data_IF_556339159538
#
_entry.id   IF_556339159538
#
_cell.length_a   1.000
_cell.length_b   1.000
_cell.length_c   1.000
_cell.angle_alpha   90.00
_cell.angle_beta   90.00
_cell.angle_gamma   90.00
#
_symmetry.space_group_name_H-M   'P 1'
#
loop_
_entity.id
_entity.type
_entity.pdbx_description
1 polymer ?
#
# COMPACT_ATOMS: atom_id res chain seq x y z
N UNK A 1 -18.72 7.35 -9.18
CA UNK A 1 -17.75 8.06 -9.77
C UNK A 1 -16.49 8.42 -8.49
N UNK A 2 -15.82 7.56 -8.61
CA UNK A 2 -14.38 7.41 -7.34
C UNK A 2 -13.63 8.74 -7.91
N UNK A 3 -13.90 9.77 -6.68
CA UNK A 3 -13.67 11.50 -6.75
C UNK A 3 -12.43 11.86 -6.50
N UNK A 4 -12.05 10.76 -5.39
CA UNK A 4 -10.08 10.69 -4.51
C UNK A 4 -9.99 9.31 -4.37
N UNK A 5 -8.61 9.26 -4.84
CA UNK A 5 -7.95 7.55 -4.10
C UNK A 5 -7.10 8.48 -3.17
N UNK A 6 -7.19 7.37 -1.43
CA UNK A 6 -6.00 7.78 -0.98
C UNK A 6 -5.60 6.57 -0.29
N UNK A 7 -4.71 6.11 -0.61
CA UNK A 7 -4.13 4.90 0.48
C UNK A 7 -3.19 4.77 1.70
N UNK A 8 -2.95 4.19 2.66
CA UNK A 8 -2.51 4.34 3.65
C UNK A 8 -2.17 3.06 4.39
N UNK A 9 -0.77 3.18 4.43
CA UNK A 9 -0.15 1.98 5.29
C UNK A 9 -0.05 1.78 7.14
N UNK A 10 -1.25 2.13 7.85
CA UNK A 10 -1.31 1.86 8.82
C UNK A 10 -1.32 1.11 9.93
N UNK A 11 -0.88 -0.05 9.30
CA UNK A 11 -0.25 -0.92 9.98
C UNK A 11 1.04 -0.86 11.31
N UNK A 12 1.99 0.15 10.13
CA UNK A 12 3.17 0.46 10.52
C UNK A 12 2.91 1.17 11.33
N UNK A 13 2.24 2.60 11.36
CA UNK A 13 1.87 3.65 12.48
C UNK A 13 1.07 3.31 13.60
N UNK A 14 0.32 2.46 13.54
CA UNK A 14 -0.38 1.90 14.24
C UNK A 14 0.21 0.82 15.66
N UNK A 15 1.64 0.32 15.46
CA UNK A 15 2.12 -0.65 16.17
C UNK A 15 2.91 0.41 16.83
N UNK A 16 2.67 1.46 17.11
CA UNK A 16 2.80 2.44 17.74
C UNK A 16 2.09 2.83 18.78
N UNK A 17 0.84 3.21 18.15
CA UNK A 17 -0.55 2.85 19.57
C UNK A 17 -1.01 2.09 20.22
N UNK A 18 -0.79 0.40 19.69
CA UNK A 18 -1.20 -0.57 20.56
C UNK A 18 0.04 -0.99 21.91
N UNK A 19 1.12 -0.10 22.26
CA UNK A 19 1.94 -0.01 23.41
C UNK A 19 1.76 0.75 24.69
N UNK A 20 0.62 1.19 24.72
CA UNK A 20 0.55 2.12 26.07
C UNK A 20 -1.11 1.91 26.54
N UNK A 21 -0.75 0.94 27.44
CA UNK A 21 -1.96 0.51 28.27
C UNK A 21 -1.39 0.50 30.46
N UNK A 22 -1.77 2.16 30.18
CA UNK A 22 -2.47 2.18 31.84
C UNK A 22 -2.56 4.17 31.30
N UNK A 23 -3.90 4.39 32.19
CA UNK A 23 -3.85 5.82 32.86
C UNK A 23 -4.61 6.48 32.01
N UNK A 24 -5.43 7.28 31.48
CA UNK A 24 -6.01 8.02 30.93
C UNK A 24 -5.80 8.39 29.67
N UNK A 25 -4.96 8.16 28.69
CA UNK A 25 -5.05 8.64 27.50
C UNK A 25 -5.68 7.68 26.61
N UNK A 26 -6.06 6.60 26.92
CA UNK A 26 -7.44 5.81 26.47
C UNK A 26 -8.45 6.53 26.11
N UNK A 27 -8.60 7.45 27.06
CA UNK A 27 -10.11 8.21 26.45
C UNK A 27 -9.93 8.89 25.12
N UNK A 28 -9.00 9.74 25.47
CA UNK A 28 -8.25 10.45 24.28
C UNK A 28 -8.06 9.54 22.64
N UNK A 29 -7.63 8.64 23.19
CA UNK A 29 -7.31 6.94 21.97
C UNK A 29 -8.56 6.85 21.39
N UNK A 30 -9.40 6.72 22.43
CA UNK A 30 -10.92 6.16 21.52
C UNK A 30 -11.35 6.98 20.98
N UNK A 31 -11.33 8.18 22.10
CA UNK A 31 -12.20 9.42 20.80
C UNK A 31 -11.52 9.92 19.71
N UNK A 32 -10.03 9.73 19.42
CA UNK A 32 -9.39 9.76 17.78
C UNK A 32 -9.64 8.77 17.03
N UNK A 33 -9.89 7.57 17.60
CA UNK A 33 -10.47 6.04 16.62
C UNK A 33 -11.74 5.99 16.48
N UNK A 34 -12.51 7.13 16.95
CA UNK A 34 -13.85 7.30 16.76
C UNK A 34 -13.83 8.17 15.41
N UNK A 35 -13.13 9.01 15.18
CA UNK A 35 -12.84 10.50 14.18
C UNK A 35 -12.95 9.95 13.05
N UNK A 36 -13.82 10.37 11.64
CA UNK A 36 -13.57 9.93 10.38
C UNK A 36 -11.91 9.56 9.97
N UNK A 37 -11.62 8.73 9.23
CA UNK A 37 -10.38 8.78 8.23
C UNK A 37 -10.22 10.03 7.43
N UNK A 38 -11.45 10.50 7.15
CA UNK A 38 -10.95 11.55 6.56
C UNK A 38 -10.49 12.82 7.81
N UNK A 39 -10.37 12.67 9.07
CA UNK A 39 -9.48 13.85 9.87
C UNK A 39 -7.82 13.62 9.88
N UNK A 40 -7.42 12.56 9.34
CA UNK A 40 -6.36 12.40 9.19
C UNK A 40 -5.36 13.07 7.88
N UNK A 41 -4.39 13.78 8.15
CA UNK A 41 -3.38 14.13 7.15
C UNK A 41 -2.85 12.77 6.52
N UNK A 42 -3.14 12.87 5.10
CA UNK A 42 -3.06 11.82 4.52
C UNK A 42 -2.75 12.19 3.08
N UNK A 43 -1.01 11.15 2.89
CA UNK A 43 -0.35 11.66 2.17
C UNK A 43 -1.35 11.49 0.62
N UNK A 44 -0.96 12.38 -0.21
CA UNK A 44 -1.26 12.02 -1.70
C UNK A 44 -1.03 10.59 -2.49
N UNK A 45 -1.87 10.22 -2.72
CA UNK A 45 -1.81 8.83 -3.26
C UNK A 45 -1.28 9.14 -4.93
N UNK A 46 -0.04 8.23 -5.29
CA UNK A 46 0.22 7.89 -6.80
C UNK A 46 -0.49 6.51 -7.77
N UNK A 47 -0.95 6.72 -9.04
CA UNK A 47 -1.61 5.65 -9.44
C UNK A 47 -0.22 5.46 -10.80
N UNK A 48 0.05 4.20 -10.64
CA UNK A 48 0.40 3.25 -11.50
C UNK A 48 -0.31 2.21 -12.46
N UNK A 49 0.16 1.98 -13.59
CA UNK A 49 -0.37 1.65 -14.21
C UNK A 49 0.06 -0.28 -14.38
N UNK A 50 -1.10 -1.02 -14.58
CA UNK A 50 -0.52 -2.78 -14.18
C UNK A 50 0.73 -3.11 -14.98
N UNK A 51 0.56 -2.49 -16.20
CA UNK A 51 1.70 -2.80 -16.99
C UNK A 51 3.26 -1.97 -16.78
N UNK A 52 3.42 -1.21 -15.77
CA UNK A 52 4.03 -0.64 -15.41
C UNK A 52 5.78 -1.07 -14.76
N UNK A 53 6.88 -1.11 -15.35
CA UNK A 53 8.44 -1.99 -15.09
C UNK A 53 8.29 -1.41 -14.02
N UNK A 54 9.24 -2.37 -12.75
CA UNK A 54 9.42 -1.80 -11.52
C UNK A 54 10.22 -0.77 -11.12
N UNK A 55 11.61 -0.65 -12.05
CA UNK A 55 12.23 0.61 -11.71
C UNK A 55 11.55 1.71 -12.18
N UNK A 56 10.30 1.59 -13.01
CA UNK A 56 10.00 3.01 -13.53
C UNK A 56 8.98 3.28 -12.45
N UNK A 57 8.22 2.29 -12.28
CA UNK A 57 7.10 2.82 -10.77
C UNK A 57 8.25 3.11 -10.17
N UNK A 58 9.59 2.66 -9.56
CA UNK A 58 9.96 2.96 -7.98
C UNK A 58 10.75 4.36 -8.50
N UNK A 59 11.13 4.87 -9.56
CA UNK A 59 11.41 6.10 -9.63
C UNK A 59 10.00 7.30 -10.03
N UNK A 60 9.06 6.90 -10.13
CA UNK A 60 7.77 7.44 -10.17
C UNK A 60 7.34 7.80 -8.84
N UNK A 61 7.25 6.81 -8.22
CA UNK A 61 7.50 6.95 -6.63
C UNK A 61 8.19 8.09 -6.26
N UNK A 62 9.47 7.66 -6.44
CA UNK A 62 10.55 8.73 -5.66
C UNK A 62 10.37 10.25 -6.45
N UNK A 63 9.75 10.55 -7.96
CA UNK A 63 9.72 11.69 -7.90
C UNK A 63 8.70 12.46 -7.49
N UNK A 64 7.91 11.84 -7.29
CA UNK A 64 6.18 12.42 -6.36
C UNK A 64 6.03 11.76 -4.53
N UNK A 65 7.43 11.96 -4.18
CA UNK A 65 7.68 12.13 -2.89
C UNK A 65 6.45 10.88 -2.32
N UNK A 66 6.49 9.78 -2.95
CA UNK A 66 5.08 8.70 -2.48
C UNK A 66 6.01 7.42 -2.03
N UNK A 67 5.24 7.18 -0.98
CA UNK A 67 5.67 5.75 -0.03
C UNK A 67 4.68 4.72 -0.13
N UNK A 68 3.72 4.85 -1.14
CA UNK A 68 2.42 4.12 -1.05
C UNK A 68 2.05 4.27 -2.54
N UNK A 69 1.93 3.27 -3.77
CA UNK A 69 1.30 3.67 -4.87
C UNK A 69 0.23 2.17 -4.92
N UNK A 70 -0.86 2.85 -5.84
CA UNK A 70 -1.83 2.26 -5.89
C UNK A 70 -2.00 1.77 -7.47
N UNK A 71 -2.10 0.48 -7.69
CA UNK A 71 -2.24 -0.04 -8.78
C UNK A 71 -3.69 -0.26 -9.80
N UNK A 72 -4.19 0.15 -10.81
CA UNK A 72 -5.25 0.31 -11.25
C UNK A 72 -5.30 0.17 -12.70
N UNK A 73 -5.73 -0.55 -12.90
CA UNK A 73 -6.44 -1.40 -14.43
C UNK A 73 -7.49 0.16 -15.15
N UNK A 74 -8.38 0.53 -14.27
CA UNK A 74 -9.44 1.38 -15.03
C UNK A 74 -9.89 2.64 -14.04
N UNK A 75 -10.73 3.58 -14.40
CA UNK A 75 -10.45 4.67 -13.15
C UNK A 75 -11.38 3.76 -11.85
N UNK A 76 -12.17 2.33 -12.28
CA UNK A 76 -13.42 2.01 -11.09
C UNK A 76 -12.39 0.49 -10.35
N UNK A 77 -10.88 0.37 -11.05
CA UNK A 77 -10.66 -0.91 -10.86
C UNK A 77 -9.16 -1.13 -10.18
N UNK A 78 -9.27 -0.84 -8.93
CA UNK A 78 -8.51 -1.32 -8.09
C UNK A 78 -7.66 -2.61 -7.89
N UNK A 79 -6.48 -2.95 -8.56
CA UNK A 79 -5.86 -4.87 -8.92
C UNK A 79 -5.14 -4.62 -7.19
N UNK A 80 -4.26 -3.85 -6.84
CA UNK A 80 -3.44 -3.73 -5.57
C UNK A 80 -2.72 -2.38 -5.08
N UNK A 81 -2.17 -2.81 -4.42
CA UNK A 81 -0.79 -1.61 -3.82
C UNK A 81 0.59 -2.02 -3.50
N UNK A 82 1.13 -1.27 -3.51
CA UNK A 82 2.80 -1.97 -3.29
C UNK A 82 3.29 -0.23 -2.70
N UNK A 83 4.21 -0.66 -1.39
CA UNK A 83 4.90 0.51 -1.02
C UNK A 83 6.43 0.64 -1.55
N UNK A 84 6.79 1.46 -1.63
CA UNK A 84 7.92 1.97 -1.98
C UNK A 84 9.60 0.96 -1.25
N UNK A 85 8.92 0.80 -0.29
CA UNK A 85 9.84 -0.35 0.23
C UNK A 85 10.19 -1.36 -0.08
N UNK A 86 8.76 -2.01 -0.66
CA UNK A 86 8.63 -3.59 -0.99
C UNK A 86 9.48 -3.23 -2.32
N UNK A 87 9.33 -1.88 -3.33
CA UNK A 87 10.10 -2.28 -4.27
C UNK A 87 11.69 -1.83 -4.17
N UNK A 88 12.49 -1.49 -3.00
CA UNK A 88 13.32 -1.29 -3.20
C UNK A 88 14.06 -2.38 -2.71
N UNK A 89 13.77 -3.10 -1.54
CA UNK A 89 13.47 -4.03 -1.46
C UNK A 89 13.85 -5.28 -2.32
N UNK A 90 12.96 -5.34 -3.25
CA UNK A 90 13.22 -6.29 -4.40
C UNK A 90 14.19 -6.03 -5.43
N UNK A 91 14.85 -4.86 -5.75
CA UNK A 91 15.42 -4.28 -6.90
C UNK A 91 16.61 -4.47 -5.86
N UNK A 92 16.80 -4.51 -4.63
CA UNK A 92 18.15 -4.21 -3.82
C UNK A 92 18.56 -5.83 -3.83
N UNK A 93 17.71 -6.39 -3.09
CA UNK A 93 18.32 -7.87 -3.35
C UNK A 93 18.05 -9.14 -4.21
N UNK A 94 18.99 -9.43 -5.65
CA UNK A 94 18.18 -10.07 -6.48
C UNK A 94 17.74 -11.71 -5.76
N UNK A 95 18.74 -12.31 -4.92
CA UNK A 95 17.85 -13.42 -4.38
C UNK A 95 16.16 -13.18 -3.67
N UNK A 96 15.96 -11.76 -3.34
CA UNK A 96 14.61 -11.80 -2.71
C UNK A 96 13.50 -11.86 -4.25
N UNK A 97 14.10 -11.23 -5.19
CA UNK A 97 13.43 -10.87 -6.17
C UNK A 97 13.28 -12.21 -6.45
N UNK A 98 14.25 -12.84 -6.89
CA UNK A 98 14.10 -14.52 -7.43
C UNK A 98 12.84 -14.95 -6.33
N UNK A 99 13.14 -15.44 -5.23
CA UNK A 99 12.00 -15.81 -4.29
C UNK A 99 10.15 -15.44 -4.42
N UNK A 100 10.41 -13.82 -4.38
CA UNK A 100 9.14 -13.29 -4.45
C UNK A 100 8.17 -14.14 -6.21
N UNK A 101 9.56 -13.72 -7.12
CA UNK A 101 9.16 -14.33 -8.84
C UNK A 101 8.80 -16.06 -8.55
N UNK A 102 9.93 -16.63 -7.82
CA UNK A 102 9.39 -18.14 -7.70
C UNK A 102 8.27 -19.09 -6.82
N UNK A 103 7.66 -17.94 -6.70
CA UNK A 103 6.75 -18.26 -5.90
C UNK A 103 5.48 -17.98 -7.65
N UNK A 104 5.96 -17.11 -8.19
CA UNK A 104 4.85 -16.69 -9.35
C UNK A 104 5.13 -17.52 -10.40
N UNK A 105 6.10 -18.38 -10.32
CA UNK A 105 7.11 -19.06 -11.57
C UNK A 105 7.35 -18.25 -12.28
N UNK A 106 8.42 -17.44 -12.13
CA UNK A 106 9.13 -16.40 -12.69
C UNK A 106 10.48 -16.40 -12.39
N UNK A 107 11.64 -16.54 -13.03
CA UNK A 107 13.20 -16.14 -12.74
C UNK A 107 13.73 -15.06 -13.44
N UNK A 108 14.24 -14.03 -12.22
CA UNK A 108 14.86 -12.94 -13.19
C UNK A 108 16.31 -13.50 -13.70
N UNK A 109 16.16 -13.86 -14.25
CA UNK A 109 17.81 -13.83 -15.39
C UNK A 109 17.93 -12.14 -15.68
N UNK A 110 18.47 -11.56 -14.99
CA UNK A 110 18.95 -10.00 -14.84
C UNK A 110 20.31 -10.01 -15.69
N UNK A 111 19.77 -10.51 -17.29
CA UNK A 111 20.61 -9.85 -18.46
C UNK A 111 20.03 -8.62 -18.97
N UNK A 112 21.24 -7.79 -18.98
CA UNK A 112 20.78 -6.37 -19.04
C UNK A 112 20.73 -6.35 -20.94
N UNK A 113 19.69 -7.04 -21.21
CA UNK A 113 19.98 -7.09 -22.91
C UNK A 113 18.32 -7.68 -23.40
N UNK A 114 17.25 -8.20 -22.16
CA UNK A 114 16.07 -8.41 -23.11
C UNK A 114 14.75 -7.86 -22.72
N UNK A 115 13.60 -7.93 -23.23
CA UNK A 115 12.21 -7.31 -22.79
C UNK A 115 11.32 -7.56 -22.62
N UNK A 116 11.76 -8.39 -21.09
CA UNK A 116 11.04 -8.80 -19.99
C UNK A 116 11.64 -8.32 -18.56
N UNK A 117 11.30 -6.74 -18.52
CA UNK A 117 11.57 -6.57 -17.36
C UNK A 117 10.42 -6.42 -16.41
N UNK A 118 10.62 -7.32 -15.22
CA UNK A 118 9.09 -7.58 -14.01
C UNK A 118 8.12 -6.12 -14.35
N UNK A 119 6.95 -6.25 -14.05
CA UNK A 119 5.93 -5.36 -14.00
C UNK A 119 5.52 -5.28 -12.78
N UNK A 120 4.73 -4.18 -12.61
CA UNK A 120 4.03 -3.84 -11.29
C UNK A 120 2.90 -5.07 -11.02
N UNK A 121 2.29 -5.18 -11.65
CA UNK A 121 0.94 -6.60 -10.79
C UNK A 121 2.13 -7.70 -10.42
N UNK A 122 2.87 -8.39 -10.76
CA UNK A 122 3.69 -9.14 -10.36
C UNK A 122 3.92 -9.48 -8.53
N UNK A 123 4.45 -8.36 -8.16
CA UNK A 123 5.10 -7.74 -7.00
C UNK A 123 3.83 -6.84 -5.86
N UNK A 124 2.71 -6.90 -6.66
CA UNK A 124 1.89 -5.73 -5.59
C UNK A 124 1.25 -6.51 -4.76
N UNK A 125 0.68 -5.89 -3.77
CA UNK A 125 -0.49 -6.65 -2.67
C UNK A 125 -1.55 -6.75 -3.11
N UNK A 126 -2.13 -7.64 -3.42
CA UNK A 126 -3.78 -7.74 -4.00
C UNK A 126 -4.79 -7.78 -3.23
N UNK A 127 -4.49 -7.59 -1.63
CA UNK A 127 -5.40 -7.85 -0.13
C UNK A 127 -5.27 -6.21 -0.01
N UNK A 128 -6.41 -5.32 -0.69
CA UNK A 128 -5.98 -3.92 -0.34
C UNK A 128 -7.82 -4.02 0.42
N UNK A 129 -7.77 -3.28 1.20
CA UNK A 129 -9.12 -2.65 1.57
C UNK A 129 -9.89 -1.77 1.29
N UNK A 130 -10.80 -1.36 0.61
CA UNK A 130 -11.44 -0.15 -0.16
C UNK A 130 -12.61 0.26 0.84
N UNK A 131 -12.77 1.21 1.60
CA UNK A 131 -13.30 1.96 2.75
C UNK A 131 -13.47 3.52 2.06
N UNK A 132 -14.61 3.71 2.98
CA UNK A 132 -15.22 5.54 2.82
C UNK A 132 -14.64 6.31 3.78
N UNK A 133 -14.06 7.19 2.65
CA UNK A 133 -13.57 8.17 3.87
C UNK A 133 -14.60 8.52 5.43
N UNK A 134 -15.47 8.43 5.45
CA UNK A 134 -15.97 8.75 6.73
C UNK A 134 -16.52 7.60 7.35
N UNK A 135 -15.85 6.80 6.60
CA UNK A 135 -14.96 5.39 8.29
C UNK A 135 -14.74 5.58 9.25
N UNK A 136 -14.45 5.38 10.50
CA UNK A 136 -14.13 6.10 11.35
C UNK A 136 -12.32 4.82 11.36
N UNK A 137 -11.65 5.20 12.21
CA UNK A 137 -10.52 4.48 12.03
C UNK A 137 -10.05 3.46 12.60
N UNK A 138 -11.21 3.31 13.87
CA UNK A 138 -11.15 2.23 14.41
C UNK A 138 -12.17 0.63 13.45
N UNK A 139 -12.95 1.21 12.94
CA UNK A 139 -14.00 0.11 11.97
C UNK A 139 -12.80 -0.11 10.62
N UNK A 140 -11.98 0.72 10.40
CA UNK A 140 -10.55 0.68 9.20
C UNK A 140 -9.71 -0.22 9.69
N UNK A 141 -9.08 -0.25 11.11
CA UNK A 141 -8.18 -1.02 11.56
C UNK A 141 -8.42 -1.80 12.00
N UNK A 142 -9.30 -2.49 12.53
CA UNK A 142 -10.60 -3.71 12.70
C UNK A 142 -10.38 -4.70 11.45
N UNK A 143 -11.18 -3.99 10.54
CA UNK A 143 -11.09 -4.57 8.64
C UNK A 143 -9.68 -4.57 8.81
N UNK A 144 -8.72 -3.91 8.71
CA UNK A 144 -7.49 -4.12 8.08
C UNK A 144 -6.69 -5.65 9.09
N UNK A 145 -7.02 -5.36 10.17
CA UNK A 145 -6.74 -6.52 11.34
C UNK A 145 -7.21 -7.81 10.93
N UNK A 146 -8.59 -8.18 10.57
CA UNK A 146 -9.41 -8.60 10.00
C UNK A 146 -9.13 -9.79 8.57
N UNK A 147 -9.19 -8.73 8.11
CA UNK A 147 -9.12 -8.75 6.75
C UNK A 147 -7.30 -9.45 6.25
N UNK A 148 -6.35 -9.31 7.36
CA UNK A 148 -4.92 -8.60 7.24
C UNK A 148 -4.26 -8.47 5.88
N UNK A 149 -4.92 -7.32 5.91
CA UNK A 149 -5.08 -6.34 4.52
C UNK A 149 -4.20 -5.29 5.25
N UNK A 150 -2.88 -5.17 4.34
CA UNK A 150 -1.65 -4.16 4.95
C UNK A 150 -1.66 -2.96 4.34
N UNK A 151 -3.00 -2.99 3.30
CA UNK A 151 -3.11 -1.03 2.74
C UNK A 151 -4.93 -1.20 2.73
N UNK A 152 -5.32 0.08 2.90
CA UNK A 152 -6.27 0.81 2.86
C UNK A 152 -6.15 1.86 1.54
N UNK A 153 -7.61 1.54 0.55
CA UNK A 153 -7.89 2.67 -0.27
C UNK A 153 -9.09 2.99 0.08
N UNK A 154 -8.69 4.80 0.70
CA UNK A 154 -10.26 5.69 0.92
C UNK A 154 -10.99 6.37 -0.26
N UNK A 155 -12.32 6.18 -0.53
CA UNK A 155 -13.19 6.38 -1.81
C UNK A 155 -14.01 7.06 -1.01
N UNK A 156 -13.65 8.15 -2.17
CA UNK A 156 -15.38 9.74 -1.61
C UNK A 156 -16.05 9.56 -2.63
#
# INVERSE_FOLDING_TARGET
MISELEAVSILSELKGFARSTDDEPSRRILHELRAPVSALELPKLITLGPDMHLLHALRQMESEESRVAVIQETRDTILGAVSKRALEDLLCEPDAGDRVLARSQMTLSVDRGTEDSPVITMVMNRNVSIETSDATILEVVERMTVGACPFVVLVN
#
